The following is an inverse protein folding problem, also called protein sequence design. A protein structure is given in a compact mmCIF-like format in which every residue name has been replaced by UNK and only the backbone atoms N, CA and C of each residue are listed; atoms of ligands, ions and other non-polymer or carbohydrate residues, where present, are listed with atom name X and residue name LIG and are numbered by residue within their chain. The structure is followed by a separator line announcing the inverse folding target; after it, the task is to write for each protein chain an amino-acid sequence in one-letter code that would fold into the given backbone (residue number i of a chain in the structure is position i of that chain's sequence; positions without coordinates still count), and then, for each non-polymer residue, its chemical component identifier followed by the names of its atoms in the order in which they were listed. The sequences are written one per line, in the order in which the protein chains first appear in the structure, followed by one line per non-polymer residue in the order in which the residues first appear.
data_IF_509058898262
#
_entry.id   IF_509058898262
#
_cell.length_a   1.000
_cell.length_b   1.000
_cell.length_c   1.000
_cell.angle_alpha   90.00
_cell.angle_beta   90.00
_cell.angle_gamma   90.00
#
_symmetry.space_group_name_H-M   'P 1'
#
loop_
_entity.id
_entity.type
_entity.pdbx_description
1 polymer ?
#
# COMPACT_ATOMS: atom_id res chain seq x y z
N UNK A 1 39.34 25.69 4.85
CA UNK A 1 39.55 24.55 5.53
C UNK A 1 38.70 23.60 4.47
N UNK A 2 39.49 22.56 3.90
CA UNK A 2 39.02 21.44 3.38
C UNK A 2 38.80 20.36 4.32
N UNK A 3 37.20 20.03 4.43
CA UNK A 3 36.88 18.89 5.35
C UNK A 3 36.98 17.32 4.39
N UNK A 4 38.31 17.12 4.82
CA UNK A 4 38.37 15.60 4.33
C UNK A 4 37.21 14.78 4.56
N UNK A 5 36.52 14.25 3.75
CA UNK A 5 35.44 13.70 3.57
C UNK A 5 35.99 12.30 3.78
N UNK A 6 35.85 11.59 4.64
CA UNK A 6 36.16 9.82 5.09
C UNK A 6 35.29 9.41 4.41
N UNK A 7 35.57 8.44 3.38
CA UNK A 7 35.20 7.25 2.50
C UNK A 7 35.06 5.91 3.05
N UNK A 8 34.08 6.03 3.88
CA UNK A 8 33.75 5.07 4.64
C UNK A 8 32.52 4.18 4.50
N UNK A 9 32.75 2.94 4.75
CA UNK A 9 31.89 2.12 3.31
C UNK A 9 30.36 3.04 3.76
N UNK A 10 29.34 1.70 3.16
CA UNK A 10 28.24 1.86 3.33
C UNK A 10 27.77 1.72 4.61
N UNK A 11 26.68 2.86 5.53
CA UNK A 11 26.67 2.67 6.95
C UNK A 11 25.65 1.60 7.13
N UNK A 12 26.28 0.66 7.88
CA UNK A 12 25.52 -0.69 8.07
C UNK A 12 24.09 -0.39 8.72
N UNK A 13 23.68 0.60 9.32
CA UNK A 13 22.21 0.52 10.00
C UNK A 13 21.43 1.26 9.22
N UNK A 14 21.56 2.04 7.85
CA UNK A 14 20.67 3.21 7.43
C UNK A 14 20.74 2.15 6.06
N UNK A 15 21.98 1.30 5.36
CA UNK A 15 22.04 1.25 4.04
C UNK A 15 22.56 0.29 3.67
N UNK A 16 22.88 -0.67 4.88
CA UNK A 16 23.61 -2.35 4.81
C UNK A 16 22.47 -3.05 4.77
N UNK A 17 22.32 -4.52 4.22
CA UNK A 17 22.29 -5.55 3.58
C UNK A 17 20.96 -5.86 3.81
N UNK A 18 20.90 -5.75 5.28
CA UNK A 18 19.50 -6.17 5.95
C UNK A 18 18.40 -5.15 5.64
N UNK A 19 19.02 -3.91 6.25
CA UNK A 19 17.90 -2.86 5.64
C UNK A 19 17.25 -2.88 4.47
N UNK A 20 18.29 -2.88 3.52
CA UNK A 20 17.84 -2.68 2.14
C UNK A 20 16.75 -4.32 1.93
N UNK A 21 17.63 -5.51 2.13
CA UNK A 21 16.70 -6.62 1.55
C UNK A 21 15.32 -6.45 2.55
N UNK A 22 15.01 -6.12 4.03
CA UNK A 22 13.71 -6.22 4.79
C UNK A 22 12.80 -4.96 3.66
N UNK A 23 13.68 -3.78 3.35
CA UNK A 23 12.57 -2.74 2.76
C UNK A 23 12.22 -3.77 0.86
N UNK A 24 13.42 -3.90 0.69
CA UNK A 24 12.63 -5.24 -0.79
C UNK A 24 11.68 -5.95 -0.29
N UNK A 25 11.60 -6.73 0.75
CA UNK A 25 10.92 -7.27 0.80
C UNK A 25 8.89 -6.63 1.55
N UNK A 26 9.38 -6.02 1.84
CA UNK A 26 7.88 -4.80 2.65
C UNK A 26 6.83 -4.61 1.72
N UNK A 27 7.85 -4.06 0.66
CA UNK A 27 7.34 -3.40 -0.82
C UNK A 27 6.76 -4.40 -1.09
N UNK A 28 7.50 -5.56 -1.60
CA UNK A 28 7.21 -6.55 -2.71
C UNK A 28 5.60 -7.25 -1.80
N UNK A 29 5.64 -7.80 -0.61
CA UNK A 29 4.59 -8.14 -0.06
C UNK A 29 3.55 -7.70 0.00
N UNK A 30 3.38 -5.99 0.32
CA UNK A 30 2.69 -5.31 0.57
C UNK A 30 2.01 -4.46 -0.79
N UNK A 31 2.85 -4.44 -2.13
CA UNK A 31 2.10 -4.84 -3.24
C UNK A 31 1.31 -6.09 -3.82
N UNK A 32 2.21 -7.09 -3.69
CA UNK A 32 1.05 -8.41 -4.17
C UNK A 32 0.21 -8.44 -3.12
N UNK A 33 0.04 -7.91 -1.71
CA UNK A 33 -1.40 -8.59 -1.08
C UNK A 33 -1.92 -7.05 -1.46
N UNK A 34 -2.18 -6.18 -1.82
CA UNK A 34 -2.56 -5.09 -2.76
C UNK A 34 -3.45 -6.21 -4.24
N UNK A 35 -2.55 -6.22 -4.46
CA UNK A 35 -2.75 -7.15 -6.01
C UNK A 35 -4.26 -8.12 -6.00
N UNK A 36 -3.60 -8.85 -4.90
CA UNK A 36 -4.61 -9.67 -4.10
C UNK A 36 -5.96 -9.79 -3.90
N UNK A 37 -5.54 -8.73 -2.79
CA UNK A 37 -6.89 -8.19 -2.66
C UNK A 37 -7.82 -7.05 -3.48
N UNK A 38 -7.20 -6.55 -4.39
CA UNK A 38 -7.85 -5.94 -5.56
C UNK A 38 -8.17 -6.74 -6.44
N UNK A 39 -8.52 -7.91 -6.98
CA UNK A 39 -9.22 -9.34 -7.84
C UNK A 39 -9.95 -9.57 -6.94
N UNK A 40 -10.26 -9.91 -5.41
CA UNK A 40 -10.75 -9.85 -4.60
C UNK A 40 -12.14 -9.40 -4.32
N UNK A 41 -11.89 -8.07 -3.94
CA UNK A 41 -12.15 -7.02 -3.61
C UNK A 41 -13.42 -6.41 -4.42
N UNK A 42 -13.52 -6.88 -5.74
CA UNK A 42 -14.44 -6.69 -6.51
C UNK A 42 -15.85 -7.91 -6.60
N UNK A 43 -15.61 -8.76 -5.45
CA UNK A 43 -16.87 -9.78 -5.09
C UNK A 43 -16.97 -9.55 -3.55
N UNK A 44 -16.30 -9.08 -2.79
CA UNK A 44 -16.26 -8.68 -1.10
C UNK A 44 -16.08 -7.59 -0.40
N UNK A 45 -17.50 -6.65 -0.19
CA UNK A 45 -17.38 -5.22 -0.20
C UNK A 45 -17.20 -5.08 1.32
N UNK A 46 -16.39 -5.94 2.68
CA UNK A 46 -16.55 -5.18 3.71
C UNK A 46 -15.92 -5.60 4.83
N UNK A 47 -14.66 -6.68 4.83
CA UNK A 47 -14.08 -6.92 6.16
C UNK A 47 -12.20 -6.39 5.81
N UNK A 48 -11.68 -6.25 4.50
CA UNK A 48 -10.88 -6.45 3.99
C UNK A 48 -9.84 -5.58 4.16
N UNK A 49 -10.34 -4.18 4.64
CA UNK A 49 -9.56 -3.10 4.78
C UNK A 49 -8.86 -2.32 5.69
N UNK A 50 -8.93 -3.05 6.58
CA UNK A 50 -8.43 -2.79 7.81
C UNK A 50 -6.99 -3.25 8.01
N UNK A 51 -6.72 -4.64 7.68
CA UNK A 51 -5.27 -5.60 7.05
C UNK A 51 -4.99 -4.77 6.79
N UNK A 52 -4.84 -4.01 5.21
CA UNK A 52 -4.59 -3.88 4.54
C UNK A 52 -3.59 -2.47 5.18
N UNK A 53 -4.97 -1.83 5.58
CA UNK A 53 -4.50 -0.15 5.97
C UNK A 53 -3.15 -0.62 7.38
N UNK A 54 -3.24 -1.65 8.03
CA UNK A 54 -1.74 -1.72 8.94
C UNK A 54 -1.32 -2.05 8.11
N UNK A 55 -0.84 -2.84 7.04
CA UNK A 55 0.52 -3.02 6.20
C UNK A 55 1.12 -1.75 5.70
N UNK A 56 -0.49 -1.12 5.06
CA UNK A 56 0.02 0.36 4.76
C UNK A 56 0.65 1.50 5.67
N UNK A 57 -0.13 1.27 6.90
CA UNK A 57 0.86 2.04 7.86
C UNK A 57 2.42 1.96 8.29
N UNK A 58 2.39 0.48 8.73
CA UNK A 58 3.81 0.50 8.59
C UNK A 58 4.81 -0.01 8.06
N UNK A 59 4.50 0.36 6.46
CA UNK A 59 5.79 0.71 5.52
C UNK A 59 5.82 2.32 5.73
N UNK A 60 4.68 2.81 5.38
CA UNK A 60 4.87 4.15 5.75
C UNK A 60 5.91 5.17 6.88
N UNK A 61 5.27 4.30 7.81
CA UNK A 61 5.84 4.60 9.20
C UNK A 61 7.47 3.94 8.95
N UNK A 62 7.76 3.37 8.49
CA UNK A 62 9.12 2.65 7.68
C UNK A 62 9.73 3.98 7.23
N UNK A 63 8.74 4.58 6.08
CA UNK A 63 9.61 5.07 5.09
C UNK A 63 10.06 6.49 5.95
N UNK A 64 9.17 6.70 6.56
CA UNK A 64 9.20 8.22 7.95
C UNK A 64 10.39 8.12 8.55
N UNK A 65 11.09 6.88 9.44
CA UNK A 65 11.34 6.60 10.41
C UNK A 65 13.78 6.82 9.36
N UNK A 66 13.18 5.87 8.26
CA UNK A 66 14.02 5.75 7.37
C UNK A 66 14.53 7.51 7.12
N UNK A 67 13.70 8.01 6.86
CA UNK A 67 13.55 9.60 6.10
C UNK A 67 14.41 10.49 6.99
N UNK A 68 13.58 10.47 8.51
CA UNK A 68 13.88 11.11 9.55
C UNK A 68 15.30 10.58 10.00
N UNK A 69 15.75 9.18 9.98
CA UNK A 69 17.52 8.89 10.63
C UNK A 69 18.07 9.33 9.40
N UNK A 70 17.99 9.19 7.92
CA UNK A 70 18.88 10.16 7.02
C UNK A 70 19.24 11.39 6.97
N UNK A 71 17.88 11.89 7.43
CA UNK A 71 18.14 13.38 8.00
C UNK A 71 19.26 14.10 8.92
N UNK A 72 18.62 13.07 10.04
CA UNK A 72 19.53 13.36 11.35
C UNK A 72 20.92 13.11 11.54
N UNK A 73 20.89 12.44 10.59
CA UNK A 73 22.73 11.89 10.25
C UNK A 73 23.04 12.71 9.22
N UNK A 74 22.42 13.23 8.38
CA UNK A 74 22.87 14.08 7.46
C UNK A 74 23.38 15.62 7.82
N UNK A 75 22.38 15.69 8.98
CA UNK A 75 22.51 17.20 9.81
C UNK A 75 23.29 17.54 11.00
N UNK A 76 24.03 16.20 10.94
CA UNK A 76 25.22 16.54 12.16
C UNK A 76 26.19 17.31 11.83
N UNK A 77 27.19 18.07 12.64
CA UNK A 77 28.28 18.87 12.18
C UNK A 77 29.49 18.13 11.83
N UNK A 78 29.32 16.81 12.01
CA UNK A 78 29.95 16.05 11.27
C UNK A 78 28.62 14.82 10.87
N UNK A 79 28.79 14.88 9.48
CA UNK A 79 27.90 14.09 8.70
C UNK A 79 28.37 12.59 8.93
N UNK A 80 27.45 11.59 9.49
CA UNK A 80 28.00 10.10 9.83
C UNK A 80 27.41 9.51 8.38
N UNK A 81 26.76 10.12 7.21
CA UNK A 81 26.36 9.29 6.36
C UNK A 81 26.99 9.92 5.01
N UNK A 82 26.78 9.08 4.42
CA UNK A 82 28.01 9.76 3.11
C UNK A 82 26.80 9.89 2.13
N UNK A 83 27.28 10.49 1.08
CA UNK A 83 26.23 10.63 0.22
C UNK A 83 25.51 10.15 -0.42
N UNK A 84 26.64 8.69 -1.05
CA UNK A 84 26.42 7.21 -1.22
C UNK A 84 24.71 6.87 -0.32
N UNK A 85 25.10 6.67 0.40
CA UNK A 85 23.74 6.54 1.94
C UNK A 85 22.85 7.06 1.77
N UNK A 86 22.89 7.98 0.91
CA UNK A 86 21.83 9.53 1.23
C UNK A 86 20.99 8.99 -0.25
N UNK A 87 21.97 8.45 -1.71
CA UNK A 87 21.24 8.21 -2.69
C UNK A 87 20.65 6.63 -2.14
N UNK A 88 21.12 6.18 -2.11
CA UNK A 88 20.51 4.17 -1.49
C UNK A 88 19.23 4.99 -0.58
N UNK A 89 19.05 5.30 0.27
CA UNK A 89 18.37 6.00 1.07
C UNK A 89 16.63 6.46 -0.17
N UNK A 90 17.51 7.50 -0.76
CA UNK A 90 16.49 8.17 -1.78
C UNK A 90 15.48 6.98 -2.56
N UNK A 91 16.65 6.10 -2.86
CA UNK A 91 16.19 4.94 -4.16
C UNK A 91 15.44 4.14 -3.33
N UNK A 92 15.16 3.68 -1.84
CA UNK A 92 14.97 2.76 -0.71
C UNK A 92 13.26 3.64 -0.94
N UNK A 93 13.40 4.68 -0.11
CA UNK A 93 12.21 5.43 -0.20
C UNK A 93 11.16 5.90 -1.85
N UNK A 94 11.91 5.75 -2.31
CA UNK A 94 11.17 5.88 -3.98
C UNK A 94 10.44 4.58 -4.30
N UNK A 95 11.03 3.79 -3.87
CA UNK A 95 10.23 2.31 -3.86
C UNK A 95 8.94 2.14 -2.82
N UNK A 96 9.48 2.65 -2.20
CA UNK A 96 8.41 2.38 -0.95
C UNK A 96 7.15 3.12 -1.15
N UNK A 97 7.18 4.83 -1.30
CA UNK A 97 6.41 5.69 -2.01
C UNK A 97 5.71 5.07 -3.11
N UNK A 98 6.78 4.49 -4.09
CA UNK A 98 5.51 3.70 -5.23
C UNK A 98 4.59 2.62 -5.20
N UNK A 99 4.87 1.51 -3.91
CA UNK A 99 3.84 0.81 -3.79
C UNK A 99 2.81 1.30 -2.34
N UNK A 100 3.10 1.92 -1.96
CA UNK A 100 2.28 2.83 -0.97
C UNK A 100 0.94 3.90 -2.27
N UNK A 101 1.85 4.36 -2.91
CA UNK A 101 0.68 5.21 -4.34
C UNK A 101 0.05 4.76 -4.59
N UNK A 102 0.56 3.25 -5.74
CA UNK A 102 -0.76 2.04 -6.60
C UNK A 102 -1.27 1.68 -4.98
N UNK A 103 -1.40 1.23 -4.24
CA UNK A 103 -1.97 0.70 -2.68
C UNK A 103 -2.90 1.14 -3.02
N UNK A 104 -2.69 2.82 -2.66
CA UNK A 104 -3.83 3.45 -2.27
C UNK A 104 -4.84 3.87 -3.47
N UNK A 105 -3.75 4.19 -4.62
CA UNK A 105 -5.01 4.10 -5.89
C UNK A 105 -6.01 3.32 -6.07
N UNK A 106 -5.41 2.13 -6.08
CA UNK A 106 -6.67 0.50 -5.51
C UNK A 106 -7.19 1.29 -4.80
N UNK A 107 -6.69 0.99 -3.38
CA UNK A 107 -8.11 1.09 -2.16
C UNK A 107 -8.79 2.34 -2.95
N UNK A 108 -8.55 3.35 -3.30
CA UNK A 108 -9.44 4.16 -3.32
C UNK A 108 -10.82 4.02 -4.52
N UNK A 109 -10.10 3.26 -5.28
CA UNK A 109 -11.41 2.60 -6.35
C UNK A 109 -12.32 1.89 -5.62
N UNK A 110 -12.57 1.49 -4.35
CA UNK A 110 -13.03 0.69 -3.71
C UNK A 110 -14.20 1.10 -2.52
N UNK A 111 -13.67 2.48 -1.85
CA UNK A 111 -14.00 2.79 -1.01
C UNK A 111 -15.00 3.76 -1.14
N UNK A 112 -16.25 3.54 -1.08
CA UNK A 112 -17.65 4.11 -1.13
C UNK A 112 -17.72 5.38 -0.40
N UNK A 113 -17.33 4.74 0.95
CA UNK A 113 -16.86 5.78 1.92
C UNK A 113 -16.13 6.89 1.46
N UNK A 114 -16.47 8.38 1.98
CA UNK A 114 -15.60 9.54 2.08
C UNK A 114 -14.14 9.35 2.28
N UNK A 115 -13.50 9.10 1.71
CA UNK A 115 -11.83 9.26 1.55
C UNK A 115 -11.39 9.77 3.02
N UNK A 116 -10.75 9.26 3.48
CA UNK A 116 -10.46 9.63 5.16
C UNK A 116 -8.71 10.74 4.79
N UNK A 117 -9.55 11.71 5.78
CA UNK A 117 -8.09 13.44 5.14
C UNK A 117 -6.40 12.76 5.69
N UNK A 118 -6.59 11.70 6.11
CA UNK A 118 -5.42 10.85 6.49
C UNK A 118 -4.50 10.42 5.54
N UNK A 119 -5.25 10.16 3.87
CA UNK A 119 -4.75 9.42 3.49
C UNK A 119 -3.36 10.61 2.41
N UNK A 120 -4.69 11.46 1.92
CA UNK A 120 -3.72 12.88 1.72
C UNK A 120 -2.97 13.28 2.09
N UNK A 121 -3.10 13.43 3.38
CA UNK A 121 -2.11 13.87 3.86
C UNK A 121 -0.62 12.98 4.11
N UNK A 122 -0.90 12.36 4.13
CA UNK A 122 0.45 10.59 4.43
C UNK A 122 0.84 10.70 2.96
N UNK A 123 0.02 10.74 1.93
CA UNK A 123 0.91 10.96 0.12
C UNK A 123 1.68 12.33 0.25
N UNK A 124 1.30 13.43 1.20
CA UNK A 124 1.75 15.00 1.09
C UNK A 124 3.24 14.78 1.49
N UNK A 125 3.07 14.12 2.68
CA UNK A 125 4.26 14.39 3.64
C UNK A 125 5.28 13.19 3.01
N UNK A 126 4.98 12.21 2.25
CA UNK A 126 5.79 11.04 1.53
C UNK A 126 6.65 11.90 0.22
N UNK A 127 5.98 12.55 -0.16
CA UNK A 127 6.37 13.46 -1.56
C UNK A 127 7.76 14.25 -0.83
N UNK A 128 7.30 15.22 -0.42
CA UNK A 128 7.96 16.17 0.66
C UNK A 128 9.31 15.68 1.14
N UNK A 129 8.95 14.29 2.14
CA UNK A 129 10.17 13.79 2.64
C UNK A 129 11.31 13.55 2.13
N UNK A 130 10.97 12.78 0.58
CA UNK A 130 11.67 12.70 -0.10
C UNK A 130 12.43 13.62 -1.37
N UNK A 131 11.72 15.01 -1.40
CA UNK A 131 12.79 16.24 -1.37
C UNK A 131 13.68 16.61 -1.04
N UNK A 132 13.22 16.83 1.04
CA UNK A 132 14.14 16.91 1.57
C UNK A 132 15.18 16.17 1.50
N UNK A 133 14.74 15.26 1.60
CA UNK A 133 16.60 14.39 1.79
C UNK A 133 17.70 14.20 0.84
N UNK A 134 17.56 14.55 -0.48
CA UNK A 134 17.80 14.93 -1.69
C UNK A 134 18.43 16.37 -1.80
N UNK A 135 17.92 17.33 -0.98
CA UNK A 135 18.23 18.62 -0.56
C UNK A 135 19.44 18.86 0.40
N UNK A 136 19.20 17.83 1.16
CA UNK A 136 20.39 18.22 2.01
C UNK A 136 21.47 17.13 2.51
N UNK A 137 21.93 16.36 1.20
CA UNK A 137 23.20 15.41 0.20
C UNK A 137 24.50 16.24 0.39
N UNK A 138 25.33 15.90 1.56
CA UNK A 138 26.75 16.85 1.47
C UNK A 138 27.37 17.08 0.11
N UNK A 139 27.87 17.99 -0.07
CA UNK A 139 29.30 18.01 -1.44
C UNK A 139 29.92 17.45 -1.50
N UNK A 140 30.05 16.20 -0.46
CA UNK A 140 31.49 15.77 0.23
C UNK A 140 32.11 14.41 -1.16
N UNK A 141 31.13 13.94 -2.00
CA UNK A 141 31.75 13.00 -3.63
C UNK A 141 31.59 13.21 -4.78
N UNK A 142 32.58 14.84 -5.40
CA UNK A 142 32.30 14.67 -6.79
C UNK A 142 31.77 13.74 -7.88
N UNK A 143 32.16 12.57 -7.47
CA UNK A 143 32.11 11.81 -8.44
C UNK A 143 31.32 10.60 -8.11
N UNK A 144 29.82 11.24 -7.37
CA UNK A 144 28.95 10.07 -6.85
C UNK A 144 28.11 10.11 -8.73
N UNK A 145 27.60 8.89 -8.68
CA UNK A 145 27.06 8.55 -10.16
C UNK A 145 25.72 8.25 -9.22
N UNK A 146 25.01 8.92 -9.93
CA UNK A 146 23.23 8.32 -9.91
C UNK A 146 22.87 7.28 -11.23
N UNK A 147 22.09 6.45 -11.14
CA UNK A 147 21.85 5.07 -12.02
C UNK A 147 20.48 5.21 -12.04
N UNK A 148 19.99 5.48 -13.14
CA UNK A 148 18.53 4.80 -13.93
C UNK A 148 18.89 4.35 -15.24
N UNK A 149 19.20 4.57 -16.10
CA UNK A 149 18.98 3.69 -16.93
C UNK A 149 20.89 3.89 -17.40
N UNK A 150 21.55 5.24 -17.52
CA UNK A 150 23.42 5.30 -17.85
C UNK A 150 23.81 6.09 -15.84
N UNK A 151 25.17 5.75 -15.68
CA UNK A 151 25.34 6.51 -15.10
C UNK A 151 25.46 8.14 -15.00
N UNK A 152 24.61 9.12 -14.21
CA UNK A 152 24.63 10.57 -14.50
C UNK A 152 25.79 11.29 -13.41
N UNK A 153 26.12 11.94 -13.47
CA UNK A 153 26.64 12.84 -12.03
C UNK A 153 25.61 13.13 -11.09
N UNK A 154 25.83 12.51 -9.85
CA UNK A 154 24.53 13.19 -9.21
C UNK A 154 24.49 14.67 -8.78
N UNK A 155 25.60 14.95 -8.55
CA UNK A 155 26.07 16.43 -7.72
C UNK A 155 25.05 17.47 -8.76
N UNK A 156 25.28 17.49 -9.88
CA UNK A 156 25.50 18.60 -10.65
C UNK A 156 24.53 19.01 -11.47
N UNK A 157 24.26 17.47 -12.66
CA UNK A 157 22.80 17.09 -13.22
C UNK A 157 22.09 16.40 -12.32
N UNK A 158 21.99 15.34 -11.52
CA UNK A 158 21.33 14.42 -10.67
C UNK A 158 20.65 15.49 -9.83
N UNK A 159 20.66 17.11 -9.18
CA UNK A 159 20.55 17.82 -8.04
C UNK A 159 19.26 18.37 -9.04
N UNK A 160 19.32 19.07 -9.81
CA UNK A 160 18.81 19.78 -11.12
C UNK A 160 17.49 18.99 -10.94
N UNK A 161 18.01 17.84 -11.78
CA UNK A 161 16.72 16.97 -12.43
C UNK A 161 15.96 16.70 -11.20
N UNK A 162 16.89 16.10 -10.31
CA UNK A 162 15.72 15.67 -8.60
C UNK A 162 14.69 16.99 -8.97
N UNK A 163 15.15 18.20 -8.48
CA UNK A 163 14.47 19.12 -8.14
C UNK A 163 13.13 19.41 -9.25
N UNK A 164 13.39 19.25 -10.56
CA UNK A 164 12.60 19.82 -11.64
C UNK A 164 11.65 18.02 -11.56
N UNK A 165 11.75 17.02 -11.20
CA UNK A 165 11.37 15.88 -10.95
C UNK A 165 10.37 16.05 -9.63
N UNK A 166 10.71 16.59 -8.51
CA UNK A 166 10.32 16.86 -7.57
C UNK A 166 9.17 17.99 -7.57
N UNK A 167 9.89 18.75 -8.36
CA UNK A 167 8.42 19.99 -8.43
C UNK A 167 7.48 19.49 -9.37
N UNK A 168 7.54 18.71 -10.61
CA UNK A 168 6.62 18.33 -11.51
C UNK A 168 6.00 17.32 -11.21
N UNK A 169 6.55 16.59 -9.99
CA UNK A 169 5.41 15.58 -8.98
C UNK A 169 4.10 16.32 -8.21
N UNK A 170 4.51 17.37 -7.20
CA UNK A 170 4.33 18.22 -6.42
C UNK A 170 3.13 18.86 -7.44
N UNK A 171 3.44 19.23 -8.70
CA UNK A 171 2.42 20.21 -9.28
C UNK A 171 1.22 19.34 -9.79
N UNK A 172 1.73 17.87 -10.49
CA UNK A 172 0.90 17.40 -10.75
C UNK A 172 -0.08 16.42 -9.50
N UNK A 173 0.43 16.29 -8.19
CA UNK A 173 -0.25 15.91 -7.27
C UNK A 173 -1.38 16.68 -6.39
N UNK A 174 -0.78 18.16 -6.52
CA UNK A 174 -1.54 19.58 -5.98
C UNK A 174 -2.75 19.54 -7.51
N UNK A 175 -2.47 19.09 -8.11
CA UNK A 175 -3.90 19.53 -9.56
C UNK A 175 -4.62 18.59 -9.23
N UNK A 176 -4.20 17.20 -9.35
CA UNK A 176 -5.16 16.27 -8.78
C UNK A 176 -5.92 16.52 -7.68
N UNK A 177 -5.41 16.57 -6.67
CA UNK A 177 -5.88 17.12 -5.10
C UNK A 177 -6.68 17.84 -5.07
N UNK A 178 -6.47 19.01 -6.11
CA UNK A 178 -7.13 20.25 -6.24
C UNK A 178 -8.31 20.07 -7.19
N UNK A 179 -8.32 19.37 -8.08
CA UNK A 179 -9.32 18.63 -8.69
C UNK A 179 -10.74 18.11 -8.20
N UNK A 180 -10.28 16.59 -7.00
CA UNK A 180 -11.08 16.33 -6.10
C UNK A 180 -11.56 17.15 -5.15
N UNK A 181 -10.78 18.02 -4.72
CA UNK A 181 -11.21 18.84 -3.36
C UNK A 181 -12.57 19.88 -3.99
N UNK A 182 -11.87 20.47 -5.51
CA UNK A 182 -13.06 21.36 -6.40
C UNK A 182 -14.35 20.42 -6.74
N UNK A 183 -13.82 19.03 -7.14
CA UNK A 183 -15.19 18.23 -7.11
C UNK A 183 -16.27 18.02 -5.66
N UNK A 184 -15.67 17.74 -4.87
CA UNK A 184 -16.50 17.28 -3.43
C UNK A 184 -17.02 19.19 -2.90
N UNK A 185 -16.28 20.09 -3.02
CA UNK A 185 -17.13 21.45 -2.73
C UNK A 185 -17.94 21.67 -3.72
N UNK A 186 -18.19 21.12 -5.40
CA UNK A 186 -19.36 21.44 -6.25
C UNK A 186 -20.09 20.10 -5.69
N UNK A 187 -19.76 19.25 -5.31
CA UNK A 187 -21.74 18.15 -4.53
C UNK A 187 -21.51 18.83 -3.44
N UNK A 188 -21.07 19.62 -2.26
CA UNK A 188 -21.51 20.19 -1.47
C UNK A 188 -22.28 21.29 -1.53
N UNK A 189 -22.02 22.07 -2.81
CA UNK A 189 -22.83 23.16 -3.41
C UNK A 189 -24.10 22.89 -3.85
N UNK A 190 -24.16 21.65 -4.41
CA UNK A 190 -25.33 21.33 -5.12
C UNK A 190 -26.31 20.26 -4.02
N UNK A 191 -26.11 20.10 -3.38
CA UNK A 191 -26.66 19.71 -2.41
C UNK A 191 -27.40 20.47 -1.25
N UNK A 192 -26.45 21.47 -1.10
CA UNK A 192 -27.67 22.97 -0.58
C UNK A 192 -28.20 23.65 -1.12
N UNK A 193 -28.17 23.77 -2.62
CA UNK A 193 -29.32 24.12 -3.45
C UNK A 193 -30.17 23.49 -3.65
N UNK A 194 -30.39 21.84 -3.39
CA UNK A 194 -31.52 20.88 -3.00
C UNK A 194 -32.04 21.54 -2.03
N UNK A 195 -33.56 22.42 -2.55
CA UNK A 195 -34.14 23.17 -1.55
C UNK A 195 -35.00 21.49 -1.10
N UNK A 196 -34.77 21.52 0.96
CA UNK A 196 -35.60 20.54 1.64
C UNK A 196 -36.56 20.48 1.27
N UNK A 197 -36.89 19.03 0.53
CA UNK A 197 -38.52 18.89 0.07
C UNK A 197 -39.18 18.10 1.03
N UNK A 198 -38.28 18.30 2.02
CA UNK A 198 -38.87 17.59 3.24
C UNK A 198 -40.03 18.05 4.13
N UNK A 199 -39.95 19.57 3.73
CA UNK A 199 -41.73 20.03 4.24
C UNK A 199 -43.26 19.67 4.07
N UNK A 200 -43.12 18.68 3.22
CA UNK A 200 -44.57 18.69 2.62
C UNK A 200 -44.92 17.25 3.05
N UNK A 201 -43.98 16.17 3.47
CA UNK A 201 -44.73 14.90 3.57
C UNK A 201 -44.65 14.38 5.09
N UNK A 202 -45.23 15.14 5.72
CA UNK A 202 -46.03 14.75 6.91
C UNK A 202 -47.50 15.18 7.42
N UNK A 203 -47.99 15.40 5.96
CA UNK A 203 -49.08 15.87 6.14
C UNK A 203 -50.48 14.64 6.03
N UNK A 204 -49.80 13.40 5.59
CA UNK A 204 -50.84 12.28 5.43
C UNK A 204 -50.35 10.76 5.91
N UNK A 205 -49.70 10.63 7.24
CA UNK A 205 -49.33 9.77 7.86
C UNK A 205 -51.01 9.30 8.51
N UNK A 206 -51.81 8.84 7.67
CA UNK A 206 -53.56 8.61 8.57
C UNK A 206 -52.92 7.33 9.12
N UNK A 207 -53.09 7.44 10.50
CA UNK A 207 -53.51 6.80 11.76
C UNK A 207 -54.35 5.74 11.62
N UNK A 208 -54.64 4.74 10.91
CA UNK A 208 -55.28 3.75 11.04
C UNK A 208 -54.84 2.95 12.11
N UNK A 209 -55.94 3.42 13.30
CA UNK A 209 -55.94 2.96 14.73
C UNK A 209 -56.34 1.33 14.41
N UNK A 210 -54.77 0.39 15.08
CA UNK A 210 -55.25 -0.69 15.21
C UNK A 210 -56.56 -1.37 15.83
N UNK A 211 -57.04 -2.05 15.39
CA UNK A 211 -58.29 -2.60 16.45
C UNK A 211 -57.75 -3.75 17.35
N UNK A 212 -58.29 -3.39 18.67
CA UNK A 212 -57.59 -4.49 19.10
C UNK A 212 -58.48 -5.73 19.57
N UNK A 213 -57.91 -6.38 18.44
CA UNK A 213 -58.21 -7.62 18.11
C UNK A 213 -57.78 -8.94 18.99
N UNK A 214 -58.44 -9.24 19.99
CA UNK A 214 -57.99 -10.38 21.20
C UNK A 214 -57.18 -11.52 20.43
N UNK A 215 -56.15 -11.81 20.03
CA UNK A 215 -56.15 -13.15 19.35
C UNK A 215 -55.52 -14.34 20.66
N UNK A 216 -55.81 -15.10 20.88
CA UNK A 216 -55.96 -16.31 21.74
C UNK A 216 -54.76 -17.05 21.14
N UNK A 217 -53.93 -17.53 22.82
CA UNK A 217 -53.00 -18.49 22.21
C UNK A 217 -53.70 -19.61 21.71
N UNK A 218 -53.75 -20.60 20.49
CA UNK A 218 -53.74 -21.55 20.23
C UNK A 218 -52.68 -22.51 20.27
N UNK A 219 -52.76 -23.29 21.23
CA UNK A 219 -51.90 -24.59 21.53
C UNK A 219 -52.51 -25.86 21.09
N UNK A 220 -52.25 -26.42 19.82
CA UNK A 220 -52.43 -27.33 19.13
C UNK A 220 -51.86 -27.49 17.52
N UNK A 221 -50.54 -27.05 17.20
CA UNK A 221 -49.97 -27.77 15.59
C UNK A 221 -49.09 -28.86 15.90
N UNK A 222 -49.67 -29.73 15.21
CA UNK A 222 -48.97 -31.36 15.44
C UNK A 222 -47.53 -30.80 14.51
N UNK A 223 -46.51 -31.82 14.74
CA UNK A 223 -45.66 -31.90 14.61
C UNK A 223 -45.65 -32.19 12.80
N UNK A 224 -44.51 -31.64 12.17
CA UNK A 224 -44.16 -31.74 10.73
C UNK A 224 -44.25 -33.20 9.97
N UNK A 225 -44.66 -33.02 9.25
CA UNK A 225 -44.08 -34.91 8.26
C UNK A 225 -42.43 -35.35 7.79
N UNK A 226 -42.23 -36.35 8.54
CA UNK A 226 -40.79 -36.61 7.92
C UNK A 226 -40.53 -36.61 6.83
N UNK A 227 -39.31 -35.45 6.62
CA UNK A 227 -39.31 -35.42 4.57
C UNK A 227 -37.78 -36.02 4.99
N UNK A 228 -38.16 -37.30 4.41
CA UNK A 228 -37.31 -38.44 3.93
C UNK A 228 -36.35 -37.15 3.25
N UNK A 229 -35.06 -36.79 3.49
CA UNK A 229 -33.72 -36.61 2.79
C UNK A 229 -33.67 -37.98 1.86
N UNK A 230 -33.99 -37.65 1.04
CA UNK A 230 -33.19 -38.55 -0.67
C UNK A 230 -31.65 -37.68 -0.50
N UNK A 231 -30.83 -38.55 0.16
CA UNK A 231 -29.24 -38.52 0.18
C UNK A 231 -28.91 -38.92 -1.68
N UNK A 232 -29.04 -37.77 -2.55
CA UNK A 232 -28.23 -38.18 -3.30
C UNK A 232 -26.81 -38.48 -3.61
N UNK A 233 -26.24 -39.13 -3.19
CA UNK A 233 -24.95 -39.18 -3.02
C UNK A 233 -24.53 -39.29 -4.22
N UNK A 234 -24.86 -37.69 -5.46
CA UNK A 234 -23.50 -37.58 -6.38
C UNK A 234 -22.54 -37.65 -6.32
N UNK A 235 -21.22 -37.97 -5.93
CA UNK A 235 -20.13 -38.07 -5.99
C UNK A 235 -19.67 -37.73 -7.39
N UNK A 236 -20.15 -36.36 -7.95
CA UNK A 236 -19.52 -35.63 -8.83
C UNK A 236 -18.18 -35.21 -8.43
N UNK A 237 -17.07 -36.16 -9.13
CA UNK A 237 -15.61 -36.02 -9.06
C UNK A 237 -15.11 -35.04 -9.93
N UNK A 238 -15.55 -34.10 -10.02
CA UNK A 238 -15.01 -32.74 -10.83
C UNK A 238 -13.73 -32.63 -10.45
N UNK A 239 -13.21 -32.66 -11.70
CA UNK A 239 -11.79 -32.42 -11.27
C UNK A 239 -11.74 -30.83 -11.17
N UNK A 240 -11.33 -30.52 -9.83
CA UNK A 240 -11.05 -29.10 -9.81
C UNK A 240 -9.38 -28.31 -10.49
N UNK A 241 -10.09 -28.24 -11.52
CA UNK A 241 -9.20 -27.60 -12.30
C UNK A 241 -8.97 -25.91 -11.87
N UNK A 242 -8.13 -25.75 -11.42
CA UNK A 242 -7.43 -24.77 -10.41
C UNK A 242 -7.43 -23.29 -12.01
N UNK A 243 -8.31 -22.27 -12.03
CA UNK A 243 -8.57 -21.33 -12.71
C UNK A 243 -7.77 -20.31 -12.20
N UNK A 244 -6.84 -19.79 -12.87
CA UNK A 244 -6.19 -18.79 -12.12
C UNK A 244 -6.67 -18.10 -13.26
N UNK A 245 -7.06 -17.02 -12.40
CA UNK A 245 -7.81 -15.30 -13.07
C UNK A 245 -6.71 -14.76 -13.66
N UNK A 246 -6.71 -14.88 -15.01
CA UNK A 246 -5.56 -13.96 -15.39
C UNK A 246 -5.04 -12.81 -15.39
N UNK A 247 -5.91 -11.68 -15.21
CA UNK A 247 -5.66 -10.37 -14.14
C UNK A 247 -4.93 -10.49 -13.52
N UNK A 248 -5.22 -11.17 -12.13
CA UNK A 248 -4.18 -11.11 -11.52
C UNK A 248 -2.51 -11.58 -11.76
N UNK A 249 -2.86 -12.36 -12.14
CA UNK A 249 -1.46 -13.08 -13.10
C UNK A 249 -1.08 -11.80 -13.60
N UNK A 250 -1.45 -11.28 -14.82
CA UNK A 250 -0.84 -9.76 -15.09
C UNK A 250 -0.72 -8.97 -14.19
N UNK A 251 -1.07 -8.31 -13.24
CA UNK A 251 -0.92 -7.88 -12.19
C UNK A 251 0.35 -7.79 -11.53
N UNK A 252 0.22 -9.51 -10.69
CA UNK A 252 1.60 -9.38 -10.12
C UNK A 252 2.59 -9.54 -10.49
N UNK A 253 2.77 -9.76 -12.26
CA UNK A 253 3.75 -10.06 -13.02
C UNK A 253 4.00 -8.61 -13.07
N UNK A 254 3.39 -7.71 -13.35
CA UNK A 254 3.98 -6.20 -13.78
C UNK A 254 4.80 -5.56 -12.36
N UNK A 255 3.95 -5.68 -11.01
CA UNK A 255 4.25 -5.46 -9.68
C UNK A 255 5.44 -5.92 -9.78
N UNK A 256 5.95 -7.25 -10.17
CA UNK A 256 7.22 -8.18 -10.02
C UNK A 256 8.11 -7.51 -10.89
N UNK A 257 7.97 -7.11 -12.26
CA UNK A 257 8.98 -6.55 -12.88
C UNK A 257 9.38 -5.07 -12.65
N UNK A 258 8.08 -4.28 -11.82
CA UNK A 258 8.30 -3.44 -11.68
C UNK A 258 9.36 -3.04 -10.30
N UNK A 259 9.56 -3.96 -9.28
CA UNK A 259 9.74 -3.96 -7.72
C UNK A 259 11.52 -4.37 -8.83
N UNK A 260 11.65 -5.38 -9.55
CA UNK A 260 12.59 -5.76 -9.70
C UNK A 260 13.54 -4.83 -10.28
N UNK A 261 12.84 -3.92 -11.08
CA UNK A 261 13.49 -2.67 -12.13
C UNK A 261 14.12 -1.98 -11.05
N UNK A 262 13.53 -1.52 -9.73
CA UNK A 262 13.85 -1.04 -8.56
C UNK A 262 15.51 -1.67 -7.77
N UNK A 263 14.87 -2.68 -7.58
CA UNK A 263 15.78 -3.58 -6.98
C UNK A 263 17.47 -3.52 -7.42
N UNK A 264 17.36 -3.95 -8.76
CA UNK A 264 18.12 -3.64 -9.90
C UNK A 264 18.85 -2.14 -9.91
N UNK A 265 18.43 -1.72 -10.14
CA UNK A 265 18.46 0.17 -10.18
C UNK A 265 19.00 0.11 -8.83
N UNK A 266 19.14 0.08 -7.77
CA UNK A 266 19.47 0.13 -6.06
C UNK A 266 20.89 -0.33 -6.11
N UNK A 267 20.96 -1.75 -6.48
CA UNK A 267 21.95 -2.57 -5.97
C UNK A 267 22.78 -1.59 -7.44
N UNK A 268 22.49 -1.54 -8.71
CA UNK A 268 23.54 -0.95 -9.83
C UNK A 268 24.01 0.24 -9.25
N UNK A 269 23.62 1.33 -8.80
CA UNK A 269 23.65 2.32 -7.92
C UNK A 269 25.02 1.68 -6.89
N UNK A 270 25.10 1.08 -5.69
CA UNK A 270 26.20 0.46 -4.84
C UNK A 270 27.18 0.00 -5.65
N UNK A 271 27.08 -1.00 -6.64
CA UNK A 271 27.83 -1.46 -7.65
C UNK A 271 28.61 -0.42 -8.02
N UNK A 272 28.32 0.79 -8.69
CA UNK A 272 28.96 1.73 -9.55
C UNK A 272 29.62 2.58 -8.36
N UNK A 273 29.24 2.80 -6.81
CA UNK A 273 29.76 3.83 -6.48
C UNK A 273 30.61 3.03 -5.43
N UNK A 274 30.37 1.63 -5.10
CA UNK A 274 31.16 0.94 -3.91
C UNK A 274 32.98 0.58 -5.21
N UNK A 275 33.68 1.75 -5.19
CA UNK A 275 35.08 1.43 -5.49
C UNK A 275 35.82 1.32 -3.85
N UNK A 276 36.20 -0.03 -4.09
CA UNK A 276 37.52 -0.85 -3.13
C UNK A 276 37.40 0.30 -1.76
N UNK A 277 36.74 -0.80 -0.94
CA UNK A 277 37.41 -1.03 0.55
C UNK A 277 37.45 -1.95 0.62
N UNK A 278 38.40 -2.86 0.34
CA UNK A 278 38.90 -4.26 0.67
C UNK A 278 38.69 -4.75 2.14
N UNK A 279 38.46 -5.25 2.32
CA UNK A 279 38.00 -6.42 3.73
C UNK A 279 36.91 -5.69 5.36
N UNK A 280 36.29 -5.49 5.12
CA UNK A 280 35.15 -5.50 5.86
C UNK A 280 34.25 -6.23 5.56
N UNK A 281 34.23 -7.19 5.88
CA UNK A 281 33.44 -8.66 5.73
C UNK A 281 31.72 -8.03 6.49
N UNK A 282 30.72 -9.02 5.61
CA UNK A 282 29.45 -8.43 6.12
C UNK A 282 29.38 -8.43 7.38
N UNK A 283 29.36 -7.21 8.63
CA UNK A 283 29.36 -7.32 9.83
C UNK A 283 27.70 -7.04 10.07
N UNK A 284 26.96 -7.75 10.41
CA UNK A 284 25.22 -8.06 10.67
C UNK A 284 25.48 -7.26 11.78
N UNK A 285 24.67 -6.22 11.74
CA UNK A 285 24.51 -5.27 13.15
C UNK A 285 22.93 -5.58 13.49
N UNK A 286 22.86 -5.07 14.88
CA UNK A 286 21.52 -5.39 15.79
C UNK A 286 20.73 -4.50 14.84
N UNK A 287 20.54 -3.23 14.59
CA UNK A 287 20.15 -2.45 13.60
C UNK A 287 19.07 -3.01 11.98
N UNK A 288 19.96 -4.16 11.62
CA UNK A 288 19.69 -4.92 10.80
C UNK A 288 18.89 -6.02 11.26
N UNK A 289 18.74 -6.73 11.72
CA UNK A 289 17.85 -7.69 12.36
C UNK A 289 16.15 -6.77 12.72
N UNK A 290 16.04 -5.83 13.22
CA UNK A 290 14.71 -5.53 13.31
C UNK A 290 13.53 -4.95 12.20
N UNK A 291 14.21 -4.52 10.95
CA UNK A 291 13.96 -4.08 9.93
C UNK A 291 13.29 -5.49 9.40
N UNK A 292 14.02 -6.46 9.72
CA UNK A 292 13.96 -7.89 9.06
C UNK A 292 12.77 -8.91 9.33
N UNK A 293 12.88 -8.34 10.54
CA UNK A 293 12.13 -8.50 11.54
C UNK A 293 9.97 -7.91 11.25
N UNK A 294 10.20 -6.72 11.01
CA UNK A 294 9.30 -5.76 10.74
C UNK A 294 8.79 -6.53 9.34
N UNK A 295 9.30 -7.27 8.43
CA UNK A 295 8.82 -7.83 6.74
C UNK A 295 8.00 -9.09 7.76
N UNK A 296 7.74 -9.56 8.59
CA UNK A 296 7.05 -10.53 8.64
C UNK A 296 6.03 -10.81 8.74
N UNK A 297 5.37 -9.57 8.92
CA UNK A 297 3.80 -9.30 9.43
C UNK A 297 3.40 -8.55 7.71
N UNK A 298 3.98 -7.78 7.03
CA UNK A 298 3.33 -7.97 5.22
C UNK A 298 3.68 -9.36 5.22
N UNK A 299 4.62 -10.18 5.38
CA UNK A 299 4.68 -11.69 4.74
C UNK A 299 3.20 -12.91 4.99
N UNK A 300 3.03 -12.48 6.51
CA UNK A 300 2.36 -13.26 7.41
C UNK A 300 0.30 -12.92 6.33
N UNK A 301 0.43 -11.42 5.87
CA UNK A 301 -0.87 -10.96 5.27
C UNK A 301 -0.99 -11.28 4.30
N UNK A 302 -0.27 -11.22 3.11
CA UNK A 302 0.26 -12.04 1.84
C UNK A 302 0.17 -13.50 1.91
N UNK A 303 0.57 -14.18 2.78
CA UNK A 303 -0.05 -15.28 2.63
C UNK A 303 -1.26 -15.69 2.75
N UNK A 304 -1.68 -15.18 3.97
CA UNK A 304 -3.44 -15.25 4.49
C UNK A 304 -4.14 -14.87 3.10
N UNK A 305 -3.95 -13.62 2.63
CA UNK A 305 -4.55 -13.10 1.07
C UNK A 305 -4.18 -14.12 -0.34
N UNK A 306 -3.46 -14.95 0.12
CA UNK A 306 -2.89 -15.69 -1.28
C UNK A 306 -4.05 -17.46 -0.98
N UNK A 307 -4.01 -17.77 0.38
CA UNK A 307 -4.89 -18.65 0.98
C UNK A 307 -6.36 -18.29 0.88
N UNK A 308 -6.88 -17.15 0.98
CA UNK A 308 -8.18 -16.94 1.03
C UNK A 308 -8.34 -16.49 -1.05
N UNK A 309 -8.04 -16.22 -1.40
CA UNK A 309 -7.98 -15.49 -2.70
C UNK A 309 -7.69 -16.63 -3.98
N UNK A 310 -5.80 -17.25 -3.24
CA UNK A 310 -5.75 -18.18 -3.98
C UNK A 310 -5.31 -20.01 -4.57
N UNK A 311 -5.81 -20.21 -3.35
CA UNK A 311 -6.13 -21.63 -3.07
C UNK A 311 -7.50 -21.96 -2.41
N UNK A 312 -8.25 -21.45 -2.20
CA UNK A 312 -9.45 -22.15 -1.52
C UNK A 312 -10.80 -21.66 -2.41
N UNK A 313 -10.96 -22.11 -3.81
CA UNK A 313 -12.15 -21.54 -4.33
C UNK A 313 -13.71 -21.55 -4.06
N UNK A 314 -13.77 -20.61 -3.20
CA UNK A 314 -15.60 -20.50 -3.43
C UNK A 314 -16.41 -21.24 -3.34
N UNK A 315 -16.41 -21.82 -2.60
CA UNK A 315 -17.54 -22.97 -2.46
C UNK A 315 -18.35 -21.68 -1.20
N UNK A 316 -18.13 -20.49 -0.79
CA UNK A 316 -18.96 -19.88 0.07
C UNK A 316 -20.03 -18.79 -1.05
N UNK A 317 -19.53 -17.79 -2.33
CA UNK A 317 -20.26 -17.46 -2.94
C UNK A 317 -21.48 -18.31 -3.57
N UNK A 318 -22.01 -19.30 -3.44
CA UNK A 318 -22.74 -20.11 -3.69
C UNK A 318 -23.51 -20.08 -2.55
N UNK A 319 -23.10 -20.86 -1.42
CA UNK A 319 -23.97 -20.58 -0.16
C UNK A 319 -24.66 -19.07 0.06
N UNK A 320 -23.79 -18.28 -0.54
CA UNK A 320 -25.03 -17.06 0.08
C UNK A 320 -25.66 -16.08 -1.02
N UNK A 321 -25.39 -16.51 -2.50
CA UNK A 321 -26.52 -16.55 -3.46
C UNK A 321 -27.62 -17.52 -2.62
N UNK A 322 -27.20 -18.90 -2.45
CA UNK A 322 -28.65 -19.61 -2.41
C UNK A 322 -29.16 -18.93 -0.87
N UNK A 323 -28.72 -18.28 0.17
CA UNK A 323 -29.49 -17.78 1.41
C UNK A 323 -30.21 -16.08 0.81
N UNK A 324 -29.53 -15.50 0.09
CA UNK A 324 -30.39 -14.02 -0.65
C UNK A 324 -31.38 -14.40 -1.55
N UNK A 325 -31.54 -15.94 -2.28
CA UNK A 325 -32.62 -16.11 -2.94
C UNK A 325 -34.13 -17.01 -2.06
N UNK A 326 -33.87 -17.10 -0.90
CA UNK A 326 -34.12 -17.53 0.05
C UNK A 326 -35.37 -16.35 1.13
N UNK A 327 -34.52 -15.35 0.74
CA UNK A 327 -35.25 -13.96 1.57
C UNK A 327 -36.13 -13.25 0.45
N UNK A 328 -36.24 -13.68 -0.84
CA UNK A 328 -37.82 -12.85 -1.76
C UNK A 328 -37.87 -13.91 -2.03
#
# INVERSE_FOLDING_TARGET
MSTSCSYGGLNPDISGIGVRISYYLQTLFLGATAAAKTVAGCLLRSGSLDEISGALYTLMATNIAMAVAGLILGLKPAPEISFQDAVVILYLLSMGWTTVLVSLAVCNRFSDSEPEESTKILQLVSVIQSGVVGAFAPDCNGEAHAVIFRPLSALKSGRILGWVVTVLVTVAYTVMTGRDILAQFKRFKNKEMEPSEEGTQYASFSWKNPSPGILKPDPTVSAPPDIRSERSHDTDHGTATVRVDGRLLVELVFITVFWTFFVLNTELVIHWNHRTSADSGPNWGFGQILPVLLTLLPFINMTNAFKDFGMRRTRRVNRLRKVAVICD
#
